data_IF_358017627090
#
_entry.id   IF_358017627090
#
_cell.length_a   1.000
_cell.length_b   1.000
_cell.length_c   1.000
_cell.angle_alpha   90.00
_cell.angle_beta   90.00
_cell.angle_gamma   90.00
#
_symmetry.space_group_name_H-M   'P 1'
#
loop_
_entity.id
_entity.type
_entity.pdbx_description
1 polymer ?
#
# COMPACT_ATOMS: atom_id res chain seq x y z
N UNK A 1 6.96 -16.47 0.01
CA UNK A 1 5.82 -16.48 -1.10
C UNK A 1 6.84 -16.40 -2.42
N UNK A 2 6.37 -16.39 -4.07
CA UNK A 2 7.52 -16.31 -4.89
C UNK A 2 7.48 -14.95 -4.91
N UNK A 3 8.22 -14.55 -5.92
CA UNK A 3 7.90 -12.68 -6.24
C UNK A 3 7.21 -12.80 -7.47
N UNK A 4 6.49 -11.49 -6.96
CA UNK A 4 5.58 -10.72 -7.88
C UNK A 4 5.73 -9.46 -7.93
N UNK A 5 5.14 -8.89 -9.38
CA UNK A 5 5.20 -7.52 -9.56
C UNK A 5 4.05 -6.69 -9.90
N UNK A 6 4.27 -5.63 -10.31
CA UNK A 6 2.80 -4.87 -10.25
C UNK A 6 3.41 -3.64 -10.80
N UNK A 7 2.57 -2.89 -11.68
CA UNK A 7 3.10 -1.56 -12.43
C UNK A 7 2.17 -0.86 -12.00
N UNK A 8 2.59 0.35 -12.05
CA UNK A 8 1.43 1.36 -12.51
C UNK A 8 1.14 2.30 -13.43
N UNK A 9 -0.09 1.90 -14.13
CA UNK A 9 -0.56 2.44 -15.28
C UNK A 9 -1.88 3.43 -15.35
N UNK A 10 -1.81 3.71 -16.76
CA UNK A 10 -3.15 4.80 -16.77
C UNK A 10 -4.64 3.95 -16.24
N UNK A 11 -5.27 4.65 -15.41
CA UNK A 11 -6.87 4.22 -15.09
C UNK A 11 -7.04 3.54 -16.19
N UNK A 12 -7.46 1.79 -15.91
CA UNK A 12 -8.46 0.99 -16.29
C UNK A 12 -9.62 0.22 -15.86
N UNK A 13 -10.75 0.79 -16.13
CA UNK A 13 -11.86 0.42 -15.54
C UNK A 13 -11.81 -1.81 -15.57
N UNK A 14 -11.43 -1.72 -16.10
CA UNK A 14 -10.91 -3.46 -16.13
C UNK A 14 -10.35 -3.43 -14.82
N UNK A 15 -9.46 -2.98 -14.43
CA UNK A 15 -8.47 -3.84 -13.32
C UNK A 15 -9.02 -3.77 -11.98
N UNK A 16 -9.14 -4.31 -10.91
CA UNK A 16 -9.12 -3.83 -9.28
C UNK A 16 -8.82 -3.15 -8.73
N UNK A 17 -7.23 -3.35 -9.15
CA UNK A 17 -6.48 -2.51 -8.03
C UNK A 17 -6.26 -1.18 -8.60
N UNK A 18 -5.68 -0.06 -7.91
CA UNK A 18 -5.75 1.18 -8.30
C UNK A 18 -5.38 2.00 -6.96
N UNK A 19 -4.90 2.96 -7.09
CA UNK A 19 -3.62 4.34 -5.88
C UNK A 19 -5.30 5.49 -6.61
N UNK A 20 -5.38 5.93 -5.15
CA UNK A 20 -5.77 7.19 -5.72
C UNK A 20 -7.25 7.14 -6.15
N UNK A 21 -8.25 8.21 -6.11
CA UNK A 21 -9.74 8.43 -6.08
C UNK A 21 -10.16 8.11 -4.80
N UNK A 22 -11.59 7.88 -4.80
CA UNK A 22 -12.51 7.51 -4.26
C UNK A 22 -12.18 6.26 -3.20
N UNK A 23 -12.69 5.79 -2.00
CA UNK A 23 -12.13 4.43 -1.71
C UNK A 23 -13.23 3.38 -1.91
N UNK A 24 -12.73 2.18 -1.71
CA UNK A 24 -14.27 1.26 -1.68
C UNK A 24 -15.05 1.45 -0.96
N UNK A 25 -16.38 0.73 -2.09
CA UNK A 25 -17.97 1.11 -1.20
C UNK A 25 -17.87 0.80 0.10
N UNK A 26 -17.20 -0.75 0.35
CA UNK A 26 -17.18 -1.73 1.38
C UNK A 26 -16.57 -1.03 2.62
N UNK A 27 -15.60 -0.42 2.51
CA UNK A 27 -14.93 0.93 3.27
C UNK A 27 -15.03 2.18 3.30
N UNK A 28 -15.93 2.55 3.19
CA UNK A 28 -16.22 4.15 3.31
C UNK A 28 -16.22 4.56 4.75
N UNK A 29 -17.37 3.76 5.00
CA UNK A 29 -17.72 4.55 6.66
C UNK A 29 -16.46 3.82 7.79
N UNK A 30 -15.91 3.20 6.97
CA UNK A 30 -14.76 2.15 8.29
C UNK A 30 -13.33 3.22 7.94
N UNK A 31 -13.61 4.21 7.04
CA UNK A 31 -12.11 5.45 7.58
C UNK A 31 -12.14 5.98 8.50
N UNK A 32 -11.33 6.41 10.01
CA UNK A 32 -11.76 6.96 10.51
C UNK A 32 -11.22 8.61 9.81
N UNK A 33 -11.58 9.49 10.79
CA UNK A 33 -11.86 10.82 9.99
C UNK A 33 -10.55 11.59 9.58
N UNK A 34 -9.65 11.15 10.72
CA UNK A 34 -7.99 11.44 10.40
C UNK A 34 -7.48 10.74 9.49
N UNK A 35 -7.75 9.60 8.84
CA UNK A 35 -6.87 8.94 7.37
C UNK A 35 -7.82 9.49 6.48
N UNK A 36 -6.87 9.12 5.12
CA UNK A 36 -7.73 9.35 3.80
C UNK A 36 -7.14 8.10 2.66
N UNK A 37 -7.89 7.51 2.00
CA UNK A 37 -7.41 6.34 1.06
C UNK A 37 -6.58 6.39 0.02
N UNK A 38 -5.43 5.86 0.79
CA UNK A 38 -4.52 5.96 -0.72
C UNK A 38 -4.37 5.28 -1.83
N UNK A 39 -4.76 3.99 -1.38
CA UNK A 39 -4.54 2.82 -2.48
C UNK A 39 -5.28 1.33 -1.94
N UNK A 40 -6.06 0.61 -3.42
CA UNK A 40 -6.63 -0.58 -3.09
C UNK A 40 -5.74 -1.79 -3.98
N UNK A 41 -5.38 -2.74 -3.29
CA UNK A 41 -4.78 -3.67 -4.29
C UNK A 41 -5.21 -5.21 -4.28
N UNK A 42 -4.91 -5.79 -4.90
CA UNK A 42 -6.04 -7.23 -5.14
C UNK A 42 -4.88 -8.06 -4.50
N UNK A 43 -5.55 -8.70 -3.44
CA UNK A 43 -4.83 -9.86 -2.30
C UNK A 43 -3.94 -10.75 -2.83
N UNK A 44 -2.65 -10.94 -3.02
CA UNK A 44 -2.15 -11.91 -3.82
C UNK A 44 -2.26 -13.32 -3.53
N UNK A 45 -2.91 -13.87 -2.65
CA UNK A 45 -2.74 -14.91 -1.76
C UNK A 45 -4.61 -15.34 -1.89
N UNK A 46 -5.88 -14.44 -2.05
CA UNK A 46 -7.02 -14.96 -1.65
C UNK A 46 -7.68 -14.07 -2.83
N UNK A 47 -8.38 -15.07 -3.66
CA UNK A 47 -9.41 -14.85 -4.32
C UNK A 47 -10.59 -13.52 -4.14
N UNK A 48 -10.58 -12.65 -5.22
CA UNK A 48 -12.03 -11.63 -5.13
C UNK A 48 -12.10 -10.83 -3.56
N UNK A 49 -10.58 -11.13 -2.96
CA UNK A 49 -10.19 -10.09 -1.85
C UNK A 49 -9.01 -9.02 -2.01
N UNK A 50 -9.24 -8.05 -1.60
CA UNK A 50 -8.44 -6.75 -1.36
C UNK A 50 -7.81 -6.37 -0.34
N UNK A 51 -6.72 -5.52 -0.41
CA UNK A 51 -6.02 -5.04 0.59
C UNK A 51 -6.28 -3.70 0.84
N UNK A 52 -7.14 -2.70 0.96
CA UNK A 52 -7.47 -1.10 0.93
C UNK A 52 -6.25 -0.66 2.13
N UNK A 53 -5.37 0.70 1.65
CA UNK A 53 -4.38 1.18 2.58
C UNK A 53 -4.53 2.46 2.99
N UNK A 54 -5.16 2.77 4.10
CA UNK A 54 -5.63 4.09 4.53
C UNK A 54 -4.05 5.03 5.34
N UNK A 55 -4.13 6.25 5.21
CA UNK A 55 -2.81 7.12 5.03
C UNK A 55 -3.76 7.81 6.55
N UNK A 56 -2.89 8.35 7.53
CA UNK A 56 -3.18 9.69 8.21
C UNK A 56 -3.08 10.83 7.47
N UNK A 57 -3.93 11.97 7.58
CA UNK A 57 -4.04 13.16 6.73
C UNK A 57 -2.80 14.00 6.90
N UNK A 58 -2.45 14.03 8.37
CA UNK A 58 -1.17 14.99 8.74
C UNK A 58 0.19 14.30 8.58
N UNK A 59 1.06 14.92 7.73
CA UNK A 59 2.18 14.46 7.17
C UNK A 59 2.98 14.29 8.44
N UNK A 60 2.79 14.97 9.55
CA UNK A 60 3.88 14.92 10.57
C UNK A 60 4.07 13.94 11.65
N UNK A 61 2.62 13.83 11.63
CA UNK A 61 1.70 12.53 12.63
C UNK A 61 2.36 10.93 11.82
N UNK A 62 1.83 11.42 10.45
CA UNK A 62 2.48 9.92 9.47
C UNK A 62 4.22 9.73 9.52
N UNK A 63 4.75 10.71 9.61
CA UNK A 63 6.23 10.84 9.64
C UNK A 63 6.75 10.60 10.93
N UNK A 64 6.65 10.65 12.37
CA UNK A 64 7.00 10.39 13.73
C UNK A 64 6.38 8.87 13.88
N UNK A 65 5.27 8.28 13.50
CA UNK A 65 4.69 7.26 13.06
C UNK A 65 4.77 6.26 11.84
N UNK A 66 5.99 6.05 11.31
CA UNK A 66 6.27 5.48 10.52
C UNK A 66 6.76 4.31 10.91
N UNK A 67 7.05 3.31 12.01
CA UNK A 67 7.41 1.95 12.04
C UNK A 67 6.11 1.30 13.32
N UNK A 68 5.87 -0.04 12.85
CA UNK A 68 5.39 -0.75 14.03
C UNK A 68 5.84 -0.88 15.38
N UNK A 69 5.23 -0.54 16.55
CA UNK A 69 3.38 -0.87 16.17
C UNK A 69 2.44 0.42 16.34
N UNK A 70 3.30 1.73 16.31
CA UNK A 70 2.78 3.02 16.30
C UNK A 70 2.12 3.10 14.83
N UNK A 71 2.40 2.68 13.55
CA UNK A 71 2.74 3.22 12.33
C UNK A 71 1.20 3.58 11.98
N UNK A 72 1.44 4.62 11.63
CA UNK A 72 0.08 5.45 11.44
C UNK A 72 -0.30 5.28 9.58
N UNK A 73 -0.37 4.04 9.20
CA UNK A 73 -1.01 3.48 7.89
C UNK A 73 -1.32 2.11 8.42
N UNK A 74 -2.91 1.88 7.80
CA UNK A 74 -3.89 0.94 8.28
C UNK A 74 -4.06 0.32 6.81
N UNK A 75 -4.01 -1.16 6.85
CA UNK A 75 -4.66 -1.83 6.27
C UNK A 75 -6.14 -2.77 6.50
N UNK A 76 -7.30 -2.81 5.35
CA UNK A 76 -7.95 -3.30 5.74
C UNK A 76 -8.43 -4.15 4.31
N UNK A 77 -8.83 -5.58 5.08
CA UNK A 77 -8.43 -6.61 4.05
C UNK A 77 -10.28 -6.50 3.84
N UNK A 78 -11.04 -6.47 2.70
CA UNK A 78 -12.10 -6.68 2.16
C UNK A 78 -12.36 -7.41 0.95
N UNK A 79 -13.65 -8.07 0.61
CA UNK A 79 -14.05 -8.14 -1.19
C UNK A 79 -13.99 -7.09 -1.69
N UNK A 80 -13.42 -7.81 -3.24
CA UNK A 80 -14.28 -6.75 -4.09
C UNK A 80 -15.06 -6.08 -4.03
N UNK A 81 -14.92 -4.53 -4.21
CA UNK A 81 -16.23 -3.36 -4.50
C UNK A 81 -15.57 -2.24 -5.40
N UNK A 82 -16.40 -1.79 -5.92
CA UNK A 82 -16.18 -0.56 -7.17
C UNK A 82 -15.58 0.51 -5.73
N UNK A 83 -15.16 2.11 -7.15
CA UNK A 83 -15.49 2.85 -5.84
C UNK A 83 -16.47 3.59 -5.42
N UNK A 84 -16.41 4.13 -4.42
CA UNK A 84 -17.61 4.94 -3.74
C UNK A 84 -17.62 6.22 -3.93
N UNK A 85 -18.52 6.68 -3.83
CA UNK A 85 -18.41 7.88 -3.57
C UNK A 85 -18.03 9.48 -2.72
N UNK A 86 -17.73 8.83 -1.40
CA UNK A 86 -17.04 9.44 -0.77
C UNK A 86 -15.77 10.55 -0.87
N UNK A 87 -16.02 11.57 -1.62
CA UNK A 87 -15.20 12.53 -1.58
C UNK A 87 -13.56 12.57 -0.74
N UNK A 88 -14.55 12.94 0.74
CA UNK A 88 -13.75 13.77 2.00
C UNK A 88 -12.90 12.52 2.55
N UNK A 89 -12.49 11.25 2.11
CA UNK A 89 -11.85 10.66 2.72
C UNK A 89 -10.59 9.98 1.68
N UNK A 90 -10.48 10.61 0.13
CA UNK A 90 -9.62 10.46 -0.39
C UNK A 90 -8.48 11.74 -0.28
N UNK A 91 -7.25 11.02 -1.30
CA UNK A 91 -6.01 12.40 -1.13
C UNK A 91 -6.28 13.20 -2.72
N UNK A 92 -6.66 14.31 -2.18
CA UNK A 92 -6.59 15.22 -3.19
C UNK A 92 -5.81 15.37 -4.34
N UNK A 93 -4.39 15.62 -3.65
CA UNK A 93 -2.98 15.78 -4.42
C UNK A 93 -2.83 13.81 -5.36
N UNK A 94 -3.24 13.54 -5.00
CA UNK A 94 -2.83 11.69 -5.48
C UNK A 94 -3.83 11.62 -6.81
N UNK A 95 -3.46 11.56 -7.72
CA UNK A 95 -3.91 11.25 -8.91
C UNK A 95 -4.29 9.90 -9.00
N UNK A 96 -5.36 9.33 -10.07
CA UNK A 96 -5.74 8.11 -10.12
C UNK A 96 -4.89 7.62 -11.02
N UNK A 97 -4.69 6.15 -10.88
CA UNK A 97 -4.06 5.16 -11.44
C UNK A 97 -4.41 3.60 -11.32
N UNK A 98 -4.67 2.90 -11.89
CA UNK A 98 -4.54 1.51 -12.05
C UNK A 98 -3.29 0.90 -11.73
N UNK A 99 -3.37 -0.45 -11.24
CA UNK A 99 -2.60 -1.37 -11.01
C UNK A 99 -2.25 -2.56 -11.61
N UNK A 100 -1.25 -2.91 -12.25
CA UNK A 100 -1.58 -4.15 -13.31
C UNK A 100 -2.23 -5.52 -12.70
N UNK A 101 -2.09 -6.25 -13.19
CA UNK A 101 -2.06 -7.80 -12.63
C UNK A 101 -0.67 -7.86 -11.98
N UNK A 102 -0.69 -8.73 -11.62
CA UNK A 102 0.61 -9.75 -11.02
C UNK A 102 1.38 -10.48 -11.98
N UNK A 103 2.45 -10.12 -12.07
CA UNK A 103 3.60 -10.81 -13.42
C UNK A 103 4.98 -11.30 -12.47
N UNK A 104 5.50 -12.53 -12.81
CA UNK A 104 6.71 -12.81 -11.97
C UNK A 104 7.85 -12.47 -12.65
N UNK A 105 8.27 -10.91 -13.16
CA UNK A 105 9.02 -10.32 -13.41
C UNK A 105 8.71 -8.94 -13.43
N UNK A 106 9.84 -7.73 -12.80
CA UNK A 106 9.70 -6.76 -12.90
C UNK A 106 10.21 -6.11 -14.23
N UNK A 107 8.61 -5.59 -15.04
CA UNK A 107 8.78 -5.19 -16.58
C UNK A 107 9.02 -3.32 -16.16
N UNK A 108 9.14 -3.28 -15.61
CA UNK A 108 9.70 -1.55 -15.29
C UNK A 108 11.11 -1.37 -14.81
N UNK A 109 11.67 -0.47 -15.12
CA UNK A 109 13.06 -0.14 -15.06
C UNK A 109 12.70 0.61 -12.82
N UNK A 110 11.70 1.16 -12.55
CA UNK A 110 11.28 1.38 -11.37
C UNK A 110 10.63 0.22 -10.88
N UNK A 111 10.41 0.17 -9.68
CA UNK A 111 9.96 -1.20 -8.85
C UNK A 111 8.71 0.06 -8.68
N UNK A 112 7.50 -0.77 -8.56
CA UNK A 112 6.06 -0.15 -7.56
C UNK A 112 5.86 -1.13 -7.09
N UNK A 113 5.11 -2.36 -7.13
CA UNK A 113 5.08 -3.06 -6.53
C UNK A 113 6.09 -4.38 -6.34
N UNK A 114 6.17 -5.20 -5.13
CA UNK A 114 6.85 -6.29 -5.24
C UNK A 114 6.11 -7.02 -3.91
N UNK A 115 5.77 -8.23 -4.08
CA UNK A 115 5.25 -9.04 -3.86
C UNK A 115 6.33 -10.24 -3.11
N UNK A 116 6.20 -10.90 -1.91
CA UNK A 116 6.95 -12.12 -1.80
C UNK A 116 8.28 -11.55 -1.61
N UNK A 117 9.25 -12.70 -1.29
CA UNK A 117 10.68 -12.24 -1.21
C UNK A 117 11.23 -11.56 -0.26
N UNK A 118 12.45 -10.84 -0.16
CA UNK A 118 12.87 -10.45 0.64
C UNK A 118 12.63 -9.05 0.26
N UNK A 119 12.07 -7.91 1.31
CA UNK A 119 12.32 -6.96 1.12
C UNK A 119 13.36 -5.59 0.31
N UNK A 120 12.87 -5.17 -0.68
CA UNK A 120 14.20 -3.60 -1.03
C UNK A 120 13.75 -2.64 -0.24
N UNK A 121 15.06 -2.88 1.09
CA UNK A 121 14.89 -1.69 1.88
C UNK A 121 15.53 -0.45 1.26
N UNK A 122 15.10 0.82 1.38
CA UNK A 122 15.87 2.15 1.60
C UNK A 122 16.80 2.16 2.58
N UNK A 123 16.90 1.94 3.85
CA UNK A 123 17.26 2.20 4.98
C UNK A 123 17.65 0.44 5.66
N UNK A 124 18.96 0.44 5.14
CA UNK A 124 19.00 -1.32 6.04
C UNK A 124 19.44 -0.79 7.93
N UNK A 125 18.53 -0.84 8.23
CA UNK A 125 18.30 -0.74 10.02
C UNK A 125 17.37 -2.02 10.12
N UNK A 126 17.88 -2.83 11.89
CA UNK A 126 17.20 -3.73 12.07
C UNK A 126 15.66 -3.29 12.71
N UNK A 127 15.78 -2.31 13.61
CA UNK A 127 14.99 -1.87 13.93
C UNK A 127 13.37 -1.34 13.69
N UNK A 128 13.35 -1.02 12.00
CA UNK A 128 12.35 -1.20 11.40
C UNK A 128 11.11 -2.44 11.75
N UNK A 129 12.37 -3.51 11.78
CA UNK A 129 11.51 -5.55 11.67
C UNK A 129 11.89 -5.56 12.46
N UNK A 130 12.17 -5.65 13.74
CA UNK A 130 12.89 -6.41 14.80
C UNK A 130 11.36 -7.32 16.01
N UNK A 131 11.25 -5.56 15.60
CA UNK A 131 9.09 -5.94 16.33
C UNK A 131 8.74 -6.53 15.61
N UNK A 132 8.09 -6.64 14.37
CA UNK A 132 7.12 -7.37 13.55
C UNK A 132 7.90 -8.86 13.86
N UNK A 133 8.92 -9.21 13.64
CA UNK A 133 9.37 -10.50 13.83
C UNK A 133 9.42 -11.34 14.84
N UNK A 134 9.39 -10.66 16.09
CA UNK A 134 9.12 -10.69 17.26
C UNK A 134 7.47 -11.29 17.58
N UNK A 135 6.96 -10.22 17.19
CA UNK A 135 4.88 -10.89 16.80
C UNK A 135 4.96 -11.51 15.64
N UNK A 136 6.17 -12.43 15.01
CA UNK A 136 5.02 -12.96 14.20
C UNK A 136 4.97 -12.95 13.10
N UNK A 137 5.24 -11.80 12.69
CA UNK A 137 4.40 -10.89 11.01
C UNK A 137 6.04 -11.20 10.33
N UNK A 138 5.72 -11.18 9.02
CA UNK A 138 6.82 -11.90 7.75
C UNK A 138 6.53 -10.97 6.90
N UNK A 139 7.50 -10.39 6.22
CA UNK A 139 7.24 -9.63 4.79
C UNK A 139 6.32 -9.92 4.02
N UNK A 140 5.50 -8.91 3.50
CA UNK A 140 4.57 -9.48 2.35
C UNK A 140 4.25 -9.06 0.87
N UNK A 141 4.30 -7.90 0.92
CA UNK A 141 4.92 -6.85 -0.15
C UNK A 141 4.96 -5.32 0.27
N UNK A 142 5.60 -5.08 -0.81
CA UNK A 142 6.01 -3.57 -0.58
C UNK A 142 5.56 -2.67 -1.62
N UNK A 143 5.39 -1.63 -1.70
CA UNK A 143 4.99 -0.22 -2.51
C UNK A 143 5.92 1.11 -2.57
N UNK A 144 6.64 1.34 -3.98
CA UNK A 144 7.51 2.02 -3.64
C UNK A 144 6.74 3.13 -4.75
N UNK A 145 7.37 4.29 -4.20
CA UNK A 145 6.74 6.09 -4.74
C UNK A 145 7.36 6.12 -6.14
N UNK A 146 8.84 5.76 -6.30
CA UNK A 146 9.75 5.14 -7.09
C UNK A 146 9.12 5.08 -8.66
N UNK A 147 7.98 3.81 -8.45
CA UNK A 147 7.24 3.38 -9.73
C UNK A 147 6.06 4.26 -10.34
N UNK A 148 5.90 4.73 -9.31
CA UNK A 148 4.50 5.89 -9.89
C UNK A 148 5.00 6.32 -11.30
N UNK A 149 3.85 6.57 -12.56
CA UNK A 149 3.99 7.41 -13.53
C UNK A 149 4.36 9.04 -13.38
N UNK A 150 5.54 9.40 -14.25
CA UNK A 150 6.37 10.29 -14.32
C UNK A 150 4.78 11.81 -14.68
N UNK A 151 3.84 11.41 -15.65
CA UNK A 151 2.60 11.58 -15.89
C UNK A 151 1.59 11.94 -14.57
N UNK A 152 2.22 11.71 -14.14
CA UNK A 152 1.05 12.07 -12.43
C UNK A 152 1.41 13.43 -11.78
N UNK A 153 0.78 14.60 -11.74
CA UNK A 153 1.41 15.61 -10.78
C UNK A 153 0.42 14.99 -9.95
N UNK A 154 1.24 14.86 -8.97
CA UNK A 154 1.19 13.79 -7.68
C UNK A 154 2.27 14.12 -6.36
N UNK A 155 1.56 14.32 -5.38
CA UNK A 155 2.09 14.33 -3.78
C UNK A 155 2.73 12.77 -3.48
N UNK A 156 3.86 12.91 -3.32
CA UNK A 156 4.42 11.55 -2.63
C UNK A 156 4.08 11.52 -1.35
N UNK A 157 3.31 10.85 -0.84
CA UNK A 157 2.48 10.21 0.27
C UNK A 157 3.60 10.08 1.50
N UNK A 158 4.85 9.44 0.79
CA UNK A 158 5.57 8.89 1.49
C UNK A 158 6.95 9.28 1.44
N UNK A 159 7.48 10.47 0.51
CA UNK A 159 8.30 11.25 0.39
C UNK A 159 9.57 10.87 -0.26
N UNK A 160 8.79 10.50 -1.41
CA UNK A 160 9.58 9.69 -2.44
C UNK A 160 9.82 7.91 -1.91
N UNK A 161 9.31 7.55 -0.80
CA UNK A 161 9.53 6.37 -0.28
C UNK A 161 8.66 5.46 -0.54
N UNK A 162 8.86 4.52 0.24
CA UNK A 162 8.47 3.09 0.10
C UNK A 162 7.59 2.47 1.61
N UNK A 163 6.21 1.92 1.45
CA UNK A 163 5.46 1.31 2.24
C UNK A 163 5.92 -0.45 2.68
N UNK A 164 5.61 -0.77 3.69
CA UNK A 164 6.26 -2.26 3.92
C UNK A 164 4.97 -2.90 4.40
N UNK A 165 4.45 -4.09 3.89
CA UNK A 165 2.97 -4.57 4.33
C UNK A 165 3.96 -5.68 5.14
N UNK A 166 3.72 -6.12 6.31
CA UNK A 166 3.71 -7.52 6.83
C UNK A 166 2.70 -8.53 7.24
N UNK A 167 2.75 -9.94 6.64
CA UNK A 167 1.69 -10.67 7.20
C UNK A 167 2.03 -11.57 8.47
N UNK A 168 1.00 -11.30 9.50
CA UNK A 168 1.16 -12.39 10.53
C UNK A 168 0.85 -13.90 9.91
N UNK A 169 2.27 -15.04 10.59
CA UNK A 169 2.14 -16.09 10.06
C UNK A 169 1.24 -17.14 10.33
N UNK A 170 0.17 -17.03 11.69
CA UNK A 170 -0.77 -17.72 12.05
C UNK A 170 -2.17 -17.25 11.59
N UNK A 171 -2.31 -16.12 11.26
CA UNK A 171 -3.60 -15.68 11.27
C UNK A 171 -3.83 -14.95 10.10
N UNK A 172 -2.80 -14.82 8.96
CA UNK A 172 -2.90 -14.45 7.79
C UNK A 172 -3.18 -12.96 7.67
N UNK A 173 -3.66 -12.20 8.84
CA UNK A 173 -3.60 -10.83 8.68
C UNK A 173 -2.69 -9.57 8.11
N UNK A 174 -3.17 -9.06 7.54
CA UNK A 174 -2.00 -8.26 6.61
C UNK A 174 -1.98 -6.80 7.00
N UNK A 175 -1.34 -6.22 7.82
CA UNK A 175 -1.22 -4.99 8.21
C UNK A 175 0.47 -4.09 7.26
N UNK A 176 0.27 -2.33 7.96
CA UNK A 176 1.45 -2.37 7.15
C UNK A 176 2.71 -2.26 8.83
N UNK A 177 3.90 -2.46 8.05
CA UNK A 177 4.72 -2.98 9.10
C UNK A 177 5.76 -1.68 9.71
N UNK A 178 6.05 -0.72 8.04
CA UNK A 178 6.97 0.70 8.01
C UNK A 178 6.88 1.38 6.93
N UNK A 179 7.15 2.79 6.74
CA UNK A 179 7.29 3.28 5.80
C UNK A 179 9.04 3.79 5.68
N UNK A 180 9.79 3.48 4.74
CA UNK A 180 11.41 4.36 4.78
C UNK A 180 11.30 5.62 3.73
N UNK A 181 11.83 6.69 4.04
CA UNK A 181 12.72 7.69 2.92
C UNK A 181 13.69 7.80 2.65
N UNK A 182 14.41 8.28 1.81
CA UNK A 182 15.78 9.02 1.31
C UNK A 182 15.94 10.19 1.80
#
# INVERSE_FOLDING_TARGET
>A
MKEQFALCIPFDNNLKGRMGGNPPILIEELIPDNYRFYATITHPEKDNMMLSILIHEDFDTLLENNIYPLIEVKVKEHEYSEAGNNTDKRILSLGLSSISNYGNKQESEFLFIKVGGEPRLIQLKKYYYEELEKDNYSFFLQIEEEGYRDTLDIDYVFSYGALYLYKHNSTGEVIAGFWQYS
#
